data_IF_013388314302
#
_entry.id   IF_013388314302
#
_cell.length_a   1.000
_cell.length_b   1.000
_cell.length_c   1.000
_cell.angle_alpha   90.00
_cell.angle_beta   90.00
_cell.angle_gamma   90.00
#
_symmetry.space_group_name_H-M   'P 1'
#
loop_
_entity.id
_entity.type
_entity.pdbx_description
1 polymer ?
#
# COMPACT_ATOMS: atom_id res chain seq x y z
N UNK A 1 -8.15 13.38 16.59
CA UNK A 1 -7.06 12.47 17.46
C UNK A 1 -5.99 11.38 16.88
N UNK A 2 -4.91 11.20 17.22
CA UNK A 2 -3.64 10.88 17.07
C UNK A 2 -3.88 9.67 17.94
N UNK A 3 -4.49 7.90 17.15
CA UNK A 3 -4.42 7.20 17.77
C UNK A 3 -2.67 6.51 17.74
N UNK A 4 -2.92 6.20 19.69
CA UNK A 4 -1.41 5.78 20.35
C UNK A 4 -0.90 4.50 19.86
N UNK A 5 -0.34 4.28 19.53
CA UNK A 5 0.56 3.13 18.68
C UNK A 5 0.59 1.89 19.61
N UNK A 6 -0.52 1.31 19.32
CA UNK A 6 -0.59 0.32 20.48
C UNK A 6 1.05 -0.78 20.60
N UNK A 7 1.41 -1.50 21.19
CA UNK A 7 2.66 -2.23 21.74
C UNK A 7 1.97 -3.31 20.06
N UNK A 8 1.22 -3.67 20.07
CA UNK A 8 0.46 -5.07 18.71
C UNK A 8 0.79 -4.42 17.29
N UNK A 9 0.53 -2.88 17.18
CA UNK A 9 1.13 -1.59 16.05
C UNK A 9 2.32 -2.35 15.76
N UNK A 10 3.01 -1.71 16.52
CA UNK A 10 4.68 -1.77 17.09
C UNK A 10 5.13 -3.06 16.60
N UNK A 11 4.62 -3.90 16.80
CA UNK A 11 5.76 -5.10 16.86
C UNK A 11 5.35 -5.66 15.56
N UNK A 12 3.75 -5.42 14.59
CA UNK A 12 3.83 -5.66 13.34
C UNK A 12 4.27 -5.12 12.17
N UNK A 13 4.63 -3.17 12.63
CA UNK A 13 5.32 -2.82 11.79
C UNK A 13 6.69 -3.06 11.81
N UNK A 14 7.31 -3.89 13.04
CA UNK A 14 8.87 -3.66 13.11
C UNK A 14 9.21 -5.69 12.18
N UNK A 15 8.00 -6.12 12.27
CA UNK A 15 8.03 -7.63 11.39
C UNK A 15 7.97 -7.31 10.10
N UNK A 16 6.81 -6.37 9.47
CA UNK A 16 7.19 -5.63 8.30
C UNK A 16 8.01 -5.05 7.84
N UNK A 17 9.03 -4.34 8.64
CA UNK A 17 10.24 -3.72 8.05
C UNK A 17 11.21 -4.56 7.75
N UNK A 18 11.62 -5.49 9.45
CA UNK A 18 12.15 -6.45 9.25
C UNK A 18 12.34 -7.77 7.95
N UNK A 19 10.99 -8.00 7.35
CA UNK A 19 10.89 -8.54 6.17
C UNK A 19 11.23 -7.95 5.13
N UNK A 20 11.43 -6.75 4.85
CA UNK A 20 11.37 -5.80 3.59
C UNK A 20 12.75 -5.60 3.92
N UNK A 21 13.88 -5.77 4.86
CA UNK A 21 15.19 -5.78 4.80
C UNK A 21 15.87 -6.84 4.24
N UNK A 22 15.19 -8.38 4.48
CA UNK A 22 15.67 -9.40 4.48
C UNK A 22 15.74 -10.15 2.51
N UNK A 23 17.01 -10.74 2.26
CA UNK A 23 17.28 -10.99 0.91
C UNK A 23 16.48 -11.61 0.50
N UNK A 24 16.20 -11.85 -1.04
CA UNK A 24 15.88 -12.54 -1.81
C UNK A 24 16.14 -14.22 -1.56
N UNK A 25 15.64 -15.22 -2.17
CA UNK A 25 14.02 -15.28 -2.20
C UNK A 25 12.87 -14.99 -1.34
N UNK A 26 12.02 -14.42 -1.28
CA UNK A 26 11.00 -13.92 -0.51
C UNK A 26 9.68 -14.70 -0.59
N UNK A 27 8.70 -15.12 0.05
CA UNK A 27 6.96 -15.09 -0.28
C UNK A 27 6.20 -14.16 0.44
N UNK A 28 5.14 -13.95 -0.19
CA UNK A 28 3.95 -12.93 0.41
C UNK A 28 2.91 -14.35 0.49
N UNK A 29 2.40 -14.70 1.81
CA UNK A 29 1.79 -15.61 1.93
C UNK A 29 0.01 -14.52 2.16
N UNK A 30 -1.26 -15.22 1.73
CA UNK A 30 -2.30 -14.65 2.20
C UNK A 30 -3.50 -15.29 2.06
N UNK A 31 -4.33 -15.41 2.64
CA UNK A 31 -5.88 -16.44 2.60
C UNK A 31 -6.35 -16.29 1.47
N UNK A 32 -6.65 -17.53 0.73
CA UNK A 32 -7.28 -17.87 -0.01
C UNK A 32 -8.94 -17.17 0.01
N UNK A 33 -9.57 -17.24 -1.21
CA UNK A 33 -11.23 -16.08 -1.11
C UNK A 33 -10.55 -14.45 -0.63
N UNK A 34 -9.27 -14.14 -1.41
CA UNK A 34 -9.07 -12.59 -0.92
C UNK A 34 -10.25 -12.09 -1.27
N UNK A 35 -10.62 -11.44 0.13
CA UNK A 35 -11.19 -10.06 0.23
C UNK A 35 -10.41 -8.58 -0.13
N UNK A 36 -10.94 -7.89 -0.09
CA UNK A 36 -9.77 -6.20 0.04
C UNK A 36 -8.83 -6.39 0.59
N UNK A 37 -8.59 -6.48 1.62
CA UNK A 37 -7.36 -6.45 2.88
C UNK A 37 -6.13 -7.21 2.31
N UNK A 38 -7.10 -8.51 2.07
CA UNK A 38 -5.99 -9.40 1.58
C UNK A 38 -5.33 -9.21 0.16
N UNK A 39 -6.03 -8.43 -0.72
CA UNK A 39 -5.71 -8.56 -2.41
C UNK A 39 -4.35 -7.37 -2.31
N UNK A 40 -5.01 -6.13 -1.14
CA UNK A 40 -4.37 -4.96 -1.49
C UNK A 40 -2.92 -5.19 -0.69
N UNK A 41 -3.45 -6.00 0.10
CA UNK A 41 -1.58 -5.97 1.02
C UNK A 41 -0.80 -6.86 0.22
N UNK A 42 -1.04 -8.17 -0.33
CA UNK A 42 -0.32 -8.88 -0.72
C UNK A 42 0.00 -7.98 -2.30
N UNK A 43 -1.02 -6.93 -3.05
CA UNK A 43 -0.44 -6.46 -3.82
C UNK A 43 0.90 -5.45 -3.22
N UNK A 44 0.45 -4.60 -2.68
CA UNK A 44 1.70 -3.61 -1.87
C UNK A 44 2.75 -4.79 -1.66
N UNK A 45 2.85 -5.35 -0.73
CA UNK A 45 4.35 -6.39 -0.88
C UNK A 45 5.20 -6.69 -1.91
N UNK A 46 4.44 -6.86 -3.06
CA UNK A 46 4.59 -7.50 -4.08
C UNK A 46 5.18 -6.11 -5.11
N UNK A 47 4.45 -4.73 -4.87
CA UNK A 47 5.09 -3.73 -5.89
C UNK A 47 6.81 -3.57 -4.94
N UNK A 48 6.49 -3.43 -3.68
CA UNK A 48 7.90 -3.47 -2.93
C UNK A 48 8.94 -4.55 -3.15
N UNK A 49 8.52 -5.78 -3.21
CA UNK A 49 9.50 -6.80 -3.48
C UNK A 49 8.79 -7.64 -4.74
N UNK A 50 9.21 -7.13 -5.74
CA UNK A 50 8.69 -7.58 -7.27
C UNK A 50 9.20 -9.20 -7.75
N UNK A 51 10.11 -9.99 -6.85
CA UNK A 51 10.59 -10.87 -7.21
C UNK A 51 10.07 -11.95 -6.03
N UNK A 52 9.21 -11.35 -5.03
CA UNK A 52 9.02 -12.16 -3.70
C UNK A 52 7.05 -12.92 -4.70
N UNK A 53 7.52 -14.41 -4.19
CA UNK A 53 6.16 -15.26 -4.98
C UNK A 53 5.27 -15.00 -3.99
N UNK A 54 4.23 -15.00 -4.30
CA UNK A 54 2.60 -14.73 -3.46
C UNK A 54 1.84 -16.23 -3.71
N UNK A 55 1.50 -16.67 -2.49
CA UNK A 55 0.77 -17.86 -1.98
C UNK A 55 -0.43 -17.75 -1.23
N UNK A 56 -1.53 -18.48 -1.84
CA UNK A 56 -2.85 -18.26 -1.75
C UNK A 56 -3.11 -19.40 -0.36
N UNK A 57 -3.29 -19.53 0.72
CA UNK A 57 -3.07 -20.29 2.02
C UNK A 57 -4.92 -20.46 2.47
N UNK A 58 -5.26 -21.54 2.73
CA UNK A 58 -6.69 -21.38 4.39
C UNK A 58 -6.00 -20.71 5.15
N UNK A 59 -7.45 -19.40 5.49
CA UNK A 59 -6.85 -18.44 6.36
C UNK A 59 -6.21 -18.85 8.20
N UNK A 60 -6.59 -20.37 8.01
CA UNK A 60 -6.28 -20.91 9.44
C UNK A 60 -4.54 -21.47 9.22
N UNK A 61 -4.25 -21.39 8.12
CA UNK A 61 -2.78 -21.79 7.88
C UNK A 61 -1.67 -21.10 9.24
N UNK A 62 -1.12 -21.99 9.41
CA UNK A 62 -0.01 -20.73 10.70
C UNK A 62 1.74 -20.74 9.86
N UNK A 63 1.84 -19.60 9.54
CA UNK A 63 3.29 -19.49 8.71
C UNK A 63 4.16 -18.82 9.14
N UNK A 64 5.29 -19.86 9.80
CA UNK A 64 6.38 -19.42 10.79
C UNK A 64 7.81 -19.78 9.89
N UNK A 65 7.80 -19.29 8.48
CA UNK A 65 8.96 -19.50 7.97
C UNK A 65 9.35 -17.70 7.75
N UNK A 66 10.93 -17.70 8.10
CA UNK A 66 11.25 -16.13 8.27
C UNK A 66 11.10 -15.31 6.93
N UNK A 67 11.15 -15.96 5.79
CA UNK A 67 11.28 -15.08 4.34
C UNK A 67 9.85 -15.36 3.86
N UNK A 68 8.63 -15.90 4.48
CA UNK A 68 7.64 -15.33 4.42
C UNK A 68 6.54 -14.39 5.13
N UNK A 69 6.16 -13.00 4.57
CA UNK A 69 5.35 -12.48 5.39
C UNK A 69 3.71 -12.78 5.09
N UNK A 70 2.76 -12.87 5.91
CA UNK A 70 1.81 -13.56 6.29
C UNK A 70 0.93 -11.86 6.46
N UNK A 71 0.07 -12.30 5.31
CA UNK A 71 -0.75 -10.89 5.52
C UNK A 71 -2.22 -10.85 5.66
N UNK A 72 -3.11 -9.93 6.12
CA UNK A 72 -4.62 -10.98 6.47
C UNK A 72 -4.30 -12.32 7.33
N UNK A 73 -3.54 -12.43 7.65
CA UNK A 73 -3.83 -13.57 8.95
C UNK A 73 -3.37 -13.31 10.24
N UNK A 74 -4.13 -14.31 10.89
CA UNK A 74 -3.94 -14.35 12.16
C UNK A 74 -3.40 -15.66 13.19
N UNK A 75 -2.33 -16.05 12.30
CA UNK A 75 -1.70 -17.07 12.93
C UNK A 75 0.06 -17.07 12.53
N UNK A 76 0.77 -17.39 12.90
CA UNK A 76 2.23 -17.55 12.24
C UNK A 76 3.11 -16.33 13.14
N UNK A 77 4.31 -16.47 13.11
CA UNK A 77 5.36 -15.56 13.81
C UNK A 77 5.37 -13.91 12.72
N UNK A 78 5.20 -14.40 11.60
CA UNK A 78 5.56 -13.37 11.01
C UNK A 78 3.46 -12.95 9.98
N UNK A 79 2.96 -13.11 11.04
CA UNK A 79 1.55 -12.66 10.57
C UNK A 79 1.53 -11.36 11.23
N UNK A 80 0.61 -10.66 9.75
CA UNK A 80 0.16 -9.15 10.06
C UNK A 80 -1.53 -9.31 10.12
N UNK A 81 -1.85 -8.77 10.73
CA UNK A 81 -3.79 -8.94 11.08
C UNK A 81 -4.11 -7.39 10.76
N UNK A 82 -3.13 -6.31 11.33
CA UNK A 82 -3.71 -4.73 11.58
C UNK A 82 -5.17 -4.50 12.75
N UNK A 83 -4.59 -5.55 13.60
CA UNK A 83 -6.13 -5.75 14.82
C UNK A 83 -6.12 -4.12 15.31
N UNK A 84 -5.50 -2.94 14.91
CA UNK A 84 -5.50 -1.86 16.31
C UNK A 84 -5.54 -1.34 15.13
N UNK A 85 -5.32 -1.32 13.35
CA UNK A 85 -5.58 -0.25 12.45
C UNK A 85 -6.88 -0.19 11.70
N UNK A 86 -7.28 -1.52 11.75
CA UNK A 86 -8.44 -2.16 11.78
C UNK A 86 -8.32 -2.97 10.05
N UNK A 87 -6.91 -3.12 9.15
CA UNK A 87 -6.90 -3.83 8.52
C UNK A 87 -5.12 -4.08 8.70
N UNK A 88 -4.96 -5.11 7.21
CA UNK A 88 -3.57 -5.77 7.58
C UNK A 88 -3.09 -4.30 6.33
N UNK A 89 -3.64 -3.78 5.54
CA UNK A 89 -3.12 -2.86 4.42
C UNK A 89 -2.97 -1.49 5.22
N UNK A 90 -3.59 -0.96 5.87
CA UNK A 90 -3.65 0.14 6.37
C UNK A 90 -2.24 0.02 7.79
N UNK A 91 -2.15 -1.27 8.28
CA UNK A 91 -0.94 -0.92 9.10
C UNK A 91 0.73 -1.02 7.97
N UNK A 92 0.35 -1.65 6.64
CA UNK A 92 1.03 -1.63 5.66
C UNK A 92 1.89 -0.41 5.17
N UNK A 93 0.92 0.13 5.13
CA UNK A 93 0.90 1.48 4.56
C UNK A 93 1.39 2.75 5.74
N UNK A 94 0.90 2.67 7.09
CA UNK A 94 1.82 3.30 8.17
C UNK A 94 2.83 2.88 8.49
N UNK A 95 3.62 1.74 8.17
CA UNK A 95 4.40 1.01 7.96
C UNK A 95 5.80 2.20 7.18
N UNK A 96 5.13 2.44 6.10
CA UNK A 96 5.69 3.19 4.70
C UNK A 96 5.73 4.43 5.26
N UNK A 97 5.43 5.10 5.92
CA UNK A 97 5.61 6.40 6.15
C UNK A 97 7.02 7.15 6.86
N UNK A 98 8.01 6.01 7.57
CA UNK A 98 9.04 6.46 7.70
C UNK A 98 10.26 5.95 6.52
N UNK A 99 9.78 4.63 5.66
CA UNK A 99 10.48 4.05 4.67
C UNK A 99 10.76 5.10 3.35
N UNK A 100 9.42 5.17 2.73
CA UNK A 100 9.16 5.72 1.31
C UNK A 100 7.98 6.35 1.88
N UNK A 101 7.79 7.62 2.14
CA UNK A 101 7.06 8.75 2.35
C UNK A 101 5.81 9.05 0.81
N UNK A 102 6.36 9.16 -0.02
CA UNK A 102 5.47 9.21 -1.12
C UNK A 102 4.63 7.88 -1.26
N UNK A 103 5.07 6.74 -1.15
CA UNK A 103 4.02 5.82 -1.13
C UNK A 103 3.10 5.71 -0.07
N UNK A 104 3.56 5.45 1.37
CA UNK A 104 2.70 6.65 1.85
C UNK A 104 1.54 7.44 1.89
N UNK A 105 1.82 8.69 1.23
CA UNK A 105 1.02 9.40 0.37
C UNK A 105 0.08 9.43 -0.23
N UNK A 106 0.60 8.27 -1.20
CA UNK A 106 -0.07 7.89 -2.37
C UNK A 106 -1.41 6.64 -1.82
N UNK A 107 -0.95 6.10 -0.92
CA UNK A 107 -1.79 5.01 -0.59
C UNK A 107 -2.79 5.37 0.74
N UNK A 108 -2.53 6.15 1.77
CA UNK A 108 -3.14 6.47 3.06
C UNK A 108 -4.78 6.91 2.82
N UNK A 109 -5.17 7.40 1.85
CA UNK A 109 -6.89 7.15 1.80
C UNK A 109 -7.24 5.88 1.42
N UNK A 110 -6.39 5.08 0.82
CA UNK A 110 -6.97 4.04 0.30
C UNK A 110 -6.91 3.18 1.85
N UNK A 111 -6.00 3.54 2.39
CA UNK A 111 -5.71 2.81 3.85
C UNK A 111 -6.43 3.04 4.87
N UNK A 112 -6.93 4.47 4.70
CA UNK A 112 -8.06 4.55 6.22
C UNK A 112 -9.59 4.12 5.39
N UNK A 113 -10.00 3.62 4.19
CA UNK A 113 -11.01 3.43 3.64
C UNK A 113 -11.07 1.81 3.85
N UNK A 114 -10.11 0.94 3.72
CA UNK A 114 -9.80 -0.71 4.17
C UNK A 114 -10.05 -0.22 5.52
N UNK A 115 -9.81 0.41 6.67
CA UNK A 115 -9.91 0.45 7.91
C UNK A 115 -11.19 0.44 8.58
N UNK A 116 -11.62 1.92 8.20
CA UNK A 116 -13.44 1.85 7.94
C UNK A 116 -13.92 0.74 7.93
N UNK A 117 -13.96 -0.17 6.24
CA UNK A 117 -14.61 -1.73 5.92
C UNK A 117 -14.31 -2.55 6.72
N UNK A 118 -12.97 -2.42 6.81
CA UNK A 118 -12.76 -4.39 7.60
C UNK A 118 -12.84 -4.02 9.52
N UNK A 119 -13.35 -2.83 9.63
CA UNK A 119 -13.70 -2.50 11.14
C UNK A 119 -15.39 -2.63 10.93
N UNK A 120 -16.14 -2.83 10.18
CA UNK A 120 -17.82 -2.73 10.07
C UNK A 120 -18.18 -1.36 10.77
N UNK A 121 -17.25 0.12 10.14
CA UNK A 121 -17.49 1.39 10.75
C UNK A 121 -17.41 2.11 9.23
N UNK A 122 -17.50 1.05 8.06
CA UNK A 122 -17.49 2.18 6.43
C UNK A 122 -18.87 2.49 6.31
N UNK A 123 -18.29 3.74 5.97
CA UNK A 123 -19.56 4.72 5.43
C UNK A 123 -20.34 4.35 3.70
N UNK A 124 -20.59 4.43 2.91
CA UNK A 124 -20.67 4.54 1.51
C UNK A 124 -19.41 4.31 0.70
N UNK A 125 -18.90 5.76 0.77
CA UNK A 125 -17.42 6.41 0.64
C UNK A 125 -16.73 5.27 0.46
N UNK A 126 -16.46 4.54 1.76
CA UNK A 126 -15.33 3.36 2.13
C UNK A 126 -15.44 2.51 1.55
N UNK A 127 -17.00 1.99 1.31
CA UNK A 127 -16.50 0.78 0.31
C UNK A 127 -15.77 0.48 -1.09
N UNK A 128 -15.60 1.35 -1.50
CA UNK A 128 -15.34 1.34 -2.82
C UNK A 128 -14.20 0.21 -3.24
N UNK A 129 -12.82 -0.14 -2.83
CA UNK A 129 -12.47 -0.70 -2.99
C UNK A 129 -13.09 -2.59 -2.72
N UNK A 130 -13.51 -2.54 -1.57
CA UNK A 130 -14.26 -3.91 -1.20
C UNK A 130 -15.08 -4.19 -2.40
N UNK A 131 -15.82 -3.34 -3.22
CA UNK A 131 -16.80 -2.90 -3.96
C UNK A 131 -16.40 -3.60 -5.56
N UNK A 132 -14.81 -3.19 -5.60
CA UNK A 132 -14.16 -3.61 -6.81
C UNK A 132 -13.76 -4.94 -6.56
N UNK A 133 -13.03 -5.49 -5.34
CA UNK A 133 -12.89 -6.93 -5.07
C UNK A 133 -14.09 -7.77 -5.77
N UNK A 134 -15.14 -7.39 -5.38
CA UNK A 134 -16.39 -8.13 -5.24
C UNK A 134 -16.95 -8.06 -6.70
N UNK A 135 -16.24 -6.81 -7.57
CA UNK A 135 -16.87 -7.04 -8.90
C UNK A 135 -15.89 -7.35 -9.39
N UNK A 136 -14.43 -7.65 -9.52
CA UNK A 136 -13.98 -8.52 -9.54
C UNK A 136 -14.19 -10.10 -9.83
N UNK A 137 -14.69 -10.54 -8.64
CA UNK A 137 -14.83 -12.23 -8.45
C UNK A 137 -15.76 -12.21 -9.01
N UNK A 138 -17.21 -11.53 -9.39
CA UNK A 138 -18.24 -11.38 -9.89
C UNK A 138 -17.92 -11.80 -11.65
N UNK A 139 -16.98 -11.54 -12.15
CA UNK A 139 -16.53 -11.12 -13.31
C UNK A 139 -15.38 -12.53 -13.33
N UNK A 140 -15.60 -13.79 -12.23
CA UNK A 140 -14.89 -14.78 -12.26
C UNK A 140 -13.97 -14.73 -12.48
N UNK A 141 -12.92 -13.71 -12.29
CA UNK A 141 -11.46 -13.64 -11.14
C UNK A 141 -11.22 -14.55 -9.71
N UNK A 142 -10.43 -14.99 -10.51
CA UNK A 142 -10.09 -16.03 -8.70
C UNK A 142 -8.91 -15.44 -7.89
N UNK A 143 -8.23 -15.67 -7.30
CA UNK A 143 -7.96 -15.27 -5.98
C UNK A 143 -6.52 -14.15 -6.73
N UNK A 144 -5.68 -14.86 -7.29
CA UNK A 144 -4.67 -14.78 -8.53
C UNK A 144 -4.98 -13.17 -9.83
N UNK A 145 -6.13 -13.52 -10.23
CA UNK A 145 -6.68 -12.54 -10.84
C UNK A 145 -7.48 -10.84 -9.90
N UNK A 146 -7.59 -11.45 -8.70
CA UNK A 146 -7.88 -10.36 -7.85
C UNK A 146 -6.48 -9.47 -7.19
N UNK A 147 -5.79 -10.00 -7.00
CA UNK A 147 -4.30 -9.82 -6.50
C UNK A 147 -4.06 -9.23 -7.49
N UNK A 148 -3.55 -9.39 -8.97
CA UNK A 148 -3.17 -8.77 -10.24
C UNK A 148 -3.71 -7.74 -10.13
N UNK A 149 -4.88 -7.30 -10.41
CA UNK A 149 -5.99 -6.32 -10.41
C UNK A 149 -5.29 -5.19 -9.39
N UNK A 150 -5.37 -5.55 -7.79
CA UNK A 150 -4.87 -4.99 -7.23
C UNK A 150 -3.20 -3.87 -7.53
N UNK A 151 -2.71 -5.22 -7.48
CA UNK A 151 -1.14 -4.87 -7.84
C UNK A 151 -1.35 -3.30 -9.05
N UNK A 152 -2.20 -3.81 -10.12
CA UNK A 152 -2.02 -2.46 -11.24
C UNK A 152 -2.77 -1.35 -10.61
N UNK A 153 -3.51 -1.49 -9.87
CA UNK A 153 -4.08 -0.24 -9.06
C UNK A 153 -2.90 0.42 -8.02
N UNK A 154 -2.42 -0.29 -7.44
CA UNK A 154 -0.96 0.28 -6.15
C UNK A 154 -0.85 0.46 -7.41
N UNK A 155 0.34 -0.04 -8.52
CA UNK A 155 1.87 0.39 -8.95
C UNK A 155 1.12 1.87 -9.62
N UNK A 156 -0.30 1.86 -10.53
CA UNK A 156 -0.56 3.24 -10.51
C UNK A 156 -0.79 4.60 -10.01
N UNK A 157 -1.32 3.97 -8.76
CA UNK A 157 -1.45 5.27 -7.95
C UNK A 157 0.23 5.57 -7.43
N UNK A 158 0.74 4.72 -6.79
CA UNK A 158 2.17 4.86 -6.60
C UNK A 158 3.12 5.77 -7.90
N UNK A 159 2.84 5.67 -8.67
CA UNK A 159 3.50 6.31 -10.00
C UNK A 159 2.91 7.66 -10.24
N UNK A 160 1.73 7.95 -10.08
CA UNK A 160 0.99 9.04 -10.21
C UNK A 160 1.51 9.87 -8.70
N UNK A 161 1.61 9.30 -7.68
CA UNK A 161 2.18 10.47 -6.79
C UNK A 161 3.49 10.58 -6.75
N UNK A 162 4.42 9.74 -7.68
CA UNK A 162 6.24 10.12 -7.86
C UNK A 162 5.81 11.37 -8.58
N UNK A 163 5.38 10.99 -9.76
CA UNK A 163 4.98 12.14 -10.68
C UNK A 163 4.41 13.45 -10.32
N UNK A 164 3.41 13.31 -9.45
CA UNK A 164 3.31 14.92 -9.01
C UNK A 164 4.23 15.26 -7.86
N UNK A 165 4.78 14.65 -6.68
CA UNK A 165 5.86 14.97 -6.45
C UNK A 165 6.97 15.18 -7.18
N UNK A 166 7.56 14.78 -8.21
CA UNK A 166 8.50 15.69 -8.96
C UNK A 166 7.98 16.78 -9.76
N UNK A 167 7.49 17.20 -10.43
CA UNK A 167 6.38 18.29 -10.65
C UNK A 167 6.40 19.20 -9.73
N UNK A 168 5.98 18.76 -8.47
CA UNK A 168 5.93 19.90 -7.27
C UNK A 168 7.06 20.25 -6.52
N UNK A 169 8.04 19.39 -7.04
CA UNK A 169 9.50 19.42 -6.75
C UNK A 169 10.36 20.69 -8.05
N UNK A 170 9.85 20.75 -9.19
CA UNK A 170 10.38 21.34 -10.39
C UNK A 170 9.86 22.74 -9.86
N UNK A 171 8.44 22.61 -10.05
CA UNK A 171 7.72 24.10 -9.78
C UNK A 171 8.20 24.89 -8.08
N UNK A 172 8.68 24.10 -7.31
CA UNK A 172 9.20 24.98 -5.68
C UNK A 172 10.78 25.62 -6.69
N UNK A 173 11.59 24.84 -7.43
CA UNK A 173 12.93 24.96 -8.25
C UNK A 173 12.87 26.30 -8.67
N UNK A 174 11.52 26.35 -9.32
CA UNK A 174 11.21 27.65 -10.55
C UNK A 174 11.56 29.89 -9.68
N UNK A 175 12.12 30.30 -10.10
CA UNK A 175 12.82 31.17 -9.66
C UNK A 175 11.93 32.45 -10.39
N UNK A 176 11.31 33.20 -10.32
CA UNK A 176 11.36 34.23 -10.93
C UNK A 176 12.18 35.51 -11.25
N UNK A 177 12.72 35.70 -12.38
CA UNK A 177 13.65 36.82 -12.51
C UNK A 177 12.94 37.67 -14.03
N UNK A 178 12.67 38.57 -13.58
CA UNK A 178 12.48 39.68 -14.18
C UNK A 178 11.30 39.03 -15.70
N UNK A 179 10.42 38.86 -14.50
CA UNK A 179 8.74 38.43 -15.11
C UNK A 179 8.96 37.09 -16.61
N UNK A 180 10.59 36.37 -15.72
CA UNK A 180 10.76 35.30 -17.00
C UNK A 180 10.93 34.01 -15.73
N UNK A 181 10.14 32.92 -15.75
CA UNK A 181 10.21 31.51 -14.88
C UNK A 181 11.68 31.12 -15.60
N UNK A 182 13.00 30.83 -14.58
CA UNK A 182 14.04 29.86 -14.78
C UNK A 182 13.91 28.96 -13.76
N UNK A 183 13.97 27.33 -14.39
CA UNK A 183 13.90 26.60 -14.47
C UNK A 183 15.33 25.62 -13.33
N UNK A 184 15.11 24.67 -12.48
CA UNK A 184 16.57 24.59 -12.33
C UNK A 184 17.80 24.08 -12.78
N UNK A 185 16.97 23.16 -14.46
CA UNK A 185 18.02 22.64 -15.08
C UNK A 185 18.39 23.63 -16.26
N UNK A 186 18.17 25.20 -15.99
CA UNK A 186 17.98 26.29 -16.88
C UNK A 186 17.34 26.35 -18.68
N UNK A 187 15.69 25.76 -18.46
CA UNK A 187 15.25 26.32 -18.82
C UNK A 187 14.29 27.27 -18.64
N UNK A 188 13.72 28.10 -19.46
CA UNK A 188 13.62 29.71 -19.39
C UNK A 188 12.38 29.62 -19.95
N UNK A 189 11.04 30.03 -18.78
CA UNK A 189 9.57 29.55 -19.76
C UNK A 189 9.70 31.53 -19.45
N UNK A 190 9.01 32.18 -20.48
CA UNK A 190 8.58 33.16 -20.52
C UNK A 190 6.84 33.26 -19.74
N UNK A 191 6.71 33.75 -19.15
CA UNK A 191 5.32 33.71 -17.87
C UNK A 191 4.31 34.79 -19.18
N UNK A 192 3.41 33.58 -19.80
CA UNK A 192 2.59 34.69 -20.42
C UNK A 192 1.40 35.15 -19.52
N UNK A 193 1.46 36.51 -20.00
CA UNK A 193 1.14 37.77 -19.14
C UNK A 193 -0.84 37.12 -19.30
N UNK A 194 -0.92 36.67 -17.91
CA UNK A 194 -2.72 36.97 -17.76
C UNK A 194 -2.83 37.85 -17.32
#
# INVERSE_FOLDING_TARGET
>A
MAKKNTSATKNEIERFQSWLSTEDPLSIATHMHVDADAAFSAALLSVLKPKAQVVFVPADCEINDYRTLAVDMSKGNRAIKGLDEGSAFGLLVLGMRSIDPPIYRALRRWAAQLNLTDSGKGCRDSVVLAELVKAWRSLGLGDKGCFNRAKELIQGKINSERSNYKQQQRAKSVKIEKGVAVISDGTRIRAAHV
#
